data_IF_266676713411
#
_entry.id   IF_266676713411
#
_cell.length_a   1.000
_cell.length_b   1.000
_cell.length_c   1.000
_cell.angle_alpha   90.00
_cell.angle_beta   90.00
_cell.angle_gamma   90.00
#
_symmetry.space_group_name_H-M   'P 1'
#
loop_
_entity.id
_entity.type
_entity.pdbx_description
1 polymer ?
#
# COMPACT_ATOMS: atom_id res chain seq x y z
N UNK A 1 -15.77 27.93 -22.40
CA UNK A 1 -15.28 26.29 -22.60
C UNK A 1 -14.55 25.68 -21.16
N UNK A 2 -15.39 25.30 -20.38
CA UNK A 2 -14.66 24.45 -18.80
C UNK A 2 -13.51 23.50 -19.35
N UNK A 3 -12.74 23.49 -18.47
CA UNK A 3 -11.74 22.58 -18.86
C UNK A 3 -12.32 21.07 -17.61
N UNK A 4 -12.38 19.89 -18.53
CA UNK A 4 -12.80 19.01 -18.13
C UNK A 4 -11.95 18.28 -16.57
N UNK A 5 -12.37 18.38 -15.59
CA UNK A 5 -11.68 17.75 -14.21
C UNK A 5 -11.69 16.67 -14.63
N UNK A 6 -10.15 15.98 -14.39
CA UNK A 6 -9.84 14.94 -13.93
C UNK A 6 -9.66 14.66 -12.84
N UNK A 7 -10.29 13.32 -11.90
CA UNK A 7 -9.44 12.75 -10.86
C UNK A 7 -7.98 12.65 -11.05
N UNK A 8 -7.50 13.28 -9.76
CA UNK A 8 -5.99 13.02 -9.31
C UNK A 8 -5.81 11.76 -8.24
N UNK A 9 -4.84 11.61 -8.66
CA UNK A 9 -3.82 10.38 -7.79
C UNK A 9 -3.60 10.94 -6.65
N UNK A 10 -3.69 10.28 -5.82
CA UNK A 10 -3.03 10.35 -4.47
C UNK A 10 -1.61 9.81 -4.50
N UNK A 11 -0.80 10.93 -4.65
CA UNK A 11 0.93 11.09 -4.82
C UNK A 11 1.21 10.17 -3.25
N UNK A 12 0.62 10.31 -1.89
CA UNK A 12 1.19 9.74 -0.99
C UNK A 12 0.80 8.03 -1.32
N UNK A 13 -0.37 7.94 -1.35
CA UNK A 13 -0.74 6.25 -1.18
C UNK A 13 -0.09 6.22 -2.76
N UNK A 14 0.17 6.35 -3.89
CA UNK A 14 0.91 6.06 -4.58
C UNK A 14 2.52 5.79 -4.22
N UNK A 15 3.04 6.57 -3.36
CA UNK A 15 4.52 5.83 -2.77
C UNK A 15 4.62 5.07 -2.11
N UNK A 16 3.21 4.93 -1.19
CA UNK A 16 3.65 4.06 -0.40
C UNK A 16 3.00 2.38 -0.84
N UNK A 17 1.54 2.24 -1.82
CA UNK A 17 1.19 0.98 -1.99
C UNK A 17 1.78 0.58 -3.49
N UNK A 18 1.69 -0.34 -3.99
CA UNK A 18 1.85 -0.98 -5.64
C UNK A 18 0.52 -2.17 -5.67
N UNK A 19 0.07 -1.90 -7.19
CA UNK A 19 -0.46 -3.78 -6.95
C UNK A 19 0.44 -4.55 -7.93
N UNK A 20 0.03 -5.55 -7.44
CA UNK A 20 0.87 -7.00 -7.75
C UNK A 20 0.16 -7.68 -8.88
N UNK A 21 0.71 -7.95 -10.16
CA UNK A 21 0.48 -8.40 -11.55
C UNK A 21 -1.10 -9.28 -11.24
N UNK A 22 -1.17 -10.00 -10.13
CA UNK A 22 -2.15 -10.85 -9.75
C UNK A 22 -3.43 -10.26 -9.10
N UNK A 23 -3.29 -8.39 -8.80
CA UNK A 23 -4.63 -7.66 -8.29
C UNK A 23 -4.43 -7.44 -7.35
N UNK A 24 -3.88 -8.06 -5.90
CA UNK A 24 -3.80 -7.70 -4.66
C UNK A 24 -2.59 -6.83 -4.30
N UNK A 25 -2.59 -5.92 -3.29
CA UNK A 25 -2.00 -4.57 -3.38
C UNK A 25 -0.97 -4.93 -1.97
N UNK A 26 0.29 -4.66 -2.28
CA UNK A 26 1.27 -4.78 -1.65
C UNK A 26 1.34 -3.47 -0.96
N UNK A 27 2.08 -3.88 0.69
CA UNK A 27 2.59 -2.89 1.17
C UNK A 27 4.12 -3.61 1.85
N UNK A 28 4.19 -2.36 2.65
CA UNK A 28 5.53 -2.43 3.47
C UNK A 28 5.06 -2.52 5.21
N UNK A 29 6.12 -3.17 5.85
CA UNK A 29 5.21 -2.99 7.39
C UNK A 29 6.28 -2.19 8.40
N UNK A 30 5.39 -1.20 9.43
CA UNK A 30 5.93 -0.53 9.83
C UNK A 30 7.00 -1.02 11.25
N UNK A 31 7.57 -0.19 11.82
CA UNK A 31 8.56 -0.66 13.54
C UNK A 31 9.44 -1.82 12.62
N UNK A 32 10.65 -0.88 11.61
CA UNK A 32 11.80 -1.27 10.87
C UNK A 32 12.90 0.04 11.29
N UNK A 33 12.66 0.85 11.31
CA UNK A 33 14.14 1.99 11.21
C UNK A 33 13.91 2.30 12.70
N UNK A 34 13.53 2.14 13.52
CA UNK A 34 14.00 2.31 15.00
C UNK A 34 13.96 1.40 15.97
N UNK A 35 14.18 1.26 17.28
CA UNK A 35 14.44 0.64 18.44
C UNK A 35 14.78 -0.85 17.30
N UNK A 36 15.46 -1.37 16.33
CA UNK A 36 14.84 -2.64 15.79
C UNK A 36 16.04 -3.69 16.75
N UNK A 37 17.35 -2.87 16.93
CA UNK A 37 18.43 -4.07 18.26
C UNK A 37 17.29 -4.65 19.41
N UNK A 38 16.22 -3.59 20.16
CA UNK A 38 15.51 -4.14 21.29
C UNK A 38 14.77 -5.09 21.47
N UNK A 39 14.44 -5.52 19.51
CA UNK A 39 13.24 -6.88 19.17
C UNK A 39 14.40 -7.68 19.07
N UNK A 40 13.63 -8.80 19.36
CA UNK A 40 14.03 -10.44 18.92
C UNK A 40 14.35 -10.31 17.28
N UNK A 41 15.50 -10.75 16.53
CA UNK A 41 15.74 -11.57 15.46
C UNK A 41 14.27 -11.50 14.74
N UNK A 42 13.21 -12.49 15.39
CA UNK A 42 12.32 -13.40 14.62
C UNK A 42 11.32 -11.95 14.31
N UNK A 43 10.90 -11.32 14.96
CA UNK A 43 10.10 -10.26 15.18
C UNK A 43 10.62 -9.46 13.85
N UNK A 44 11.94 -8.87 13.78
CA UNK A 44 12.51 -7.68 12.84
C UNK A 44 12.78 -8.77 11.58
N UNK A 45 13.06 -9.82 11.45
CA UNK A 45 12.87 -10.50 10.10
C UNK A 45 11.34 -10.67 9.67
N UNK A 46 10.68 -10.81 10.79
CA UNK A 46 9.07 -10.61 9.95
C UNK A 46 8.61 -9.32 9.35
N UNK A 47 9.18 -8.33 10.09
CA UNK A 47 8.55 -7.04 9.69
C UNK A 47 9.16 -6.32 8.38
N UNK A 48 10.69 -7.54 8.16
CA UNK A 48 11.15 -6.57 6.61
C UNK A 48 10.19 -7.45 5.48
N UNK A 49 9.52 -8.30 5.67
CA UNK A 49 9.03 -9.08 4.46
C UNK A 49 7.63 -8.09 4.05
N UNK A 50 7.84 -8.20 2.69
CA UNK A 50 6.63 -7.41 2.30
C UNK A 50 4.86 -7.81 2.11
N UNK A 51 3.98 -7.51 2.39
CA UNK A 51 3.09 -8.07 2.88
C UNK A 51 1.29 -7.41 1.98
N UNK A 52 0.34 -8.21 1.88
CA UNK A 52 -0.91 -8.01 1.32
C UNK A 52 -1.42 -6.68 2.54
N UNK A 53 -1.72 -5.86 1.80
CA UNK A 53 -2.99 -4.76 2.33
C UNK A 53 -4.39 -5.99 2.92
N UNK A 54 -4.79 -5.59 4.41
CA UNK A 54 -6.51 -5.99 4.68
C UNK A 54 -7.14 -5.38 3.99
N UNK A 55 -8.24 -6.69 3.63
CA UNK A 55 -9.38 -6.27 3.11
C UNK A 55 -9.98 -5.19 3.34
N UNK A 56 -10.45 -5.02 4.79
CA UNK A 56 -10.81 -3.66 4.64
C UNK A 56 -10.25 -2.14 4.00
N UNK A 57 -8.74 -2.11 3.87
CA UNK A 57 -8.68 -1.00 3.18
C UNK A 57 -8.29 -0.81 2.20
N UNK A 58 -8.59 -1.89 1.38
CA UNK A 58 -8.57 -2.17 0.03
C UNK A 58 -9.47 -1.02 -0.62
N UNK A 59 -10.73 -0.85 -0.61
CA UNK A 59 -11.44 -0.09 -0.64
C UNK A 59 -11.18 1.65 -0.47
N UNK A 60 -10.54 2.06 0.21
CA UNK A 60 -10.40 3.31 0.49
C UNK A 60 -9.25 3.86 -0.83
N UNK A 61 -8.44 1.84 -0.61
CA UNK A 61 -7.00 2.75 -1.70
C UNK A 61 -7.69 2.76 -3.17
N UNK A 62 -8.34 2.11 -3.45
CA UNK A 62 -9.21 2.53 -4.76
C UNK A 62 -9.54 3.41 -4.79
N UNK A 63 -10.28 4.32 -3.92
CA UNK A 63 -10.98 5.54 -4.28
C UNK A 63 -10.24 6.47 -4.18
N UNK A 64 -8.78 6.45 -3.45
CA UNK A 64 -7.40 7.33 -3.95
C UNK A 64 -6.94 6.96 -4.64
N UNK A 65 -6.63 6.39 -5.53
CA UNK A 65 -6.49 6.00 -7.26
C UNK A 65 -6.47 5.45 -7.76
N UNK A 66 -7.83 6.51 -8.43
CA UNK A 66 -8.52 6.06 -9.71
C UNK A 66 -8.23 4.89 -10.49
N UNK A 67 -6.93 5.27 -10.93
CA UNK A 67 -6.69 4.77 -12.65
C UNK A 67 -5.83 3.30 -12.19
N UNK A 68 -5.74 3.10 -10.89
CA UNK A 68 -5.31 1.49 -10.76
C UNK A 68 -6.18 0.38 -10.80
N UNK A 69 -5.53 -0.46 -11.37
CA UNK A 69 -6.43 -1.87 -12.05
C UNK A 69 -6.31 -2.47 -10.62
N UNK A 70 -6.70 -2.49 -9.47
CA UNK A 70 -6.97 -3.43 -8.63
C UNK A 70 -7.73 -4.85 -8.28
N UNK A 71 -7.53 -6.10 -8.04
CA UNK A 71 -8.68 -7.08 -8.51
C UNK A 71 -8.67 -7.78 -7.33
N UNK A 72 -10.77 -7.73 -6.83
CA UNK A 72 -10.97 -8.34 -5.56
C UNK A 72 -10.45 -9.46 -5.70
N UNK A 73 -9.71 -10.29 -4.52
CA UNK A 73 -9.80 -11.51 -3.98
C UNK A 73 -9.76 -11.65 -2.35
#
# INVERSE_FOLDING_TARGET
MGTKSKLKTNKTYAKKFRVRKSGSVKRAQAFTSHNSGKRRSKRTRRLRKIVQVSKADVGKIKREMPYLRIGQN
#
